data_IF_980039644783
#
_entry.id   IF_980039644783
#
_cell.length_a   1.000
_cell.length_b   1.000
_cell.length_c   1.000
_cell.angle_alpha   90.00
_cell.angle_beta   90.00
_cell.angle_gamma   90.00
#
_symmetry.space_group_name_H-M   'P 1'
#
loop_
_entity.id
_entity.type
_entity.pdbx_description
1 polymer ?
#
# COMPACT_ATOMS: atom_id res chain seq x y z
N UNK A 1 15.35 -13.25 -30.67
CA UNK A 1 15.34 -11.64 -30.81
C UNK A 1 14.42 -11.09 -28.93
N UNK A 2 13.23 -11.23 -28.22
CA UNK A 2 13.14 -11.23 -26.87
C UNK A 2 13.67 -11.71 -26.10
N UNK A 3 14.26 -13.25 -26.27
CA UNK A 3 14.93 -13.48 -25.17
C UNK A 3 16.44 -12.87 -24.83
N UNK A 4 17.16 -12.13 -25.99
CA UNK A 4 17.71 -11.76 -25.35
C UNK A 4 17.93 -9.95 -24.66
N UNK A 5 16.88 -9.93 -25.06
CA UNK A 5 16.32 -8.22 -24.33
C UNK A 5 16.76 -8.68 -22.83
N UNK A 6 15.22 -9.62 -22.64
CA UNK A 6 14.99 -10.01 -21.34
C UNK A 6 16.66 -10.51 -20.87
N UNK A 7 17.32 -11.18 -20.97
CA UNK A 7 18.83 -11.47 -20.66
C UNK A 7 19.08 -10.04 -20.55
N UNK A 8 19.51 -9.31 -20.79
CA UNK A 8 19.89 -8.12 -21.03
C UNK A 8 19.72 -7.30 -19.93
N UNK A 9 17.88 -6.81 -19.69
CA UNK A 9 17.43 -6.42 -18.95
C UNK A 9 17.36 -7.45 -17.41
N UNK A 10 17.82 -8.56 -17.15
CA UNK A 10 17.96 -9.19 -16.25
C UNK A 10 19.11 -9.11 -15.24
N UNK A 11 20.66 -9.04 -16.34
CA UNK A 11 21.75 -8.78 -16.36
C UNK A 11 22.27 -7.20 -15.75
N UNK A 12 20.93 -6.27 -16.55
CA UNK A 12 20.83 -5.11 -15.99
C UNK A 12 20.44 -4.90 -14.50
N UNK A 13 19.34 -5.21 -14.60
CA UNK A 13 18.52 -5.28 -13.02
C UNK A 13 19.77 -5.94 -11.77
N UNK A 14 20.63 -6.95 -11.81
CA UNK A 14 21.60 -7.48 -11.18
C UNK A 14 22.74 -7.17 -10.48
N UNK A 15 23.45 -6.17 -12.17
CA UNK A 15 25.00 -6.04 -12.55
C UNK A 15 25.07 -4.87 -11.51
N UNK A 16 24.47 -4.51 -9.89
CA UNK A 16 24.77 -3.77 -9.34
C UNK A 16 25.82 -4.09 -8.20
N UNK A 17 26.53 -2.89 -7.86
CA UNK A 17 27.40 -3.68 -6.70
C UNK A 17 26.45 -4.18 -5.38
N UNK A 18 26.90 -4.99 -5.35
CA UNK A 18 25.99 -5.73 -3.44
C UNK A 18 25.70 -5.09 -2.50
N UNK A 19 26.86 -4.16 -2.51
CA UNK A 19 26.54 -3.29 -1.13
C UNK A 19 25.17 -1.93 -1.02
N UNK A 20 25.13 -1.65 -2.74
CA UNK A 20 24.10 -0.71 -3.04
C UNK A 20 22.70 -1.20 -3.15
N UNK A 21 22.56 -2.59 -3.40
CA UNK A 21 21.42 -3.64 -3.06
C UNK A 21 21.28 -3.67 -1.82
N UNK A 22 22.41 -3.75 -1.12
CA UNK A 22 21.93 -4.25 0.53
C UNK A 22 21.10 -3.12 0.90
N UNK A 23 22.20 -1.99 0.42
CA UNK A 23 21.65 -0.53 1.47
C UNK A 23 20.64 -0.46 0.87
N UNK A 24 19.79 -0.59 -0.42
CA UNK A 24 18.62 -0.09 -1.04
C UNK A 24 17.59 -0.74 -0.43
N UNK A 25 17.62 -1.83 -0.25
CA UNK A 25 16.80 -2.98 0.56
C UNK A 25 16.70 -2.43 2.08
N UNK A 26 17.62 -2.24 3.04
CA UNK A 26 17.52 -1.61 4.14
C UNK A 26 16.59 0.01 3.96
N UNK A 27 17.15 0.89 2.70
CA UNK A 27 16.35 1.98 2.90
C UNK A 27 14.72 1.65 2.66
N UNK A 28 14.36 0.76 2.20
CA UNK A 28 13.21 0.34 1.49
C UNK A 28 12.92 -0.05 2.40
N UNK A 29 13.08 -0.70 3.40
CA UNK A 29 12.25 -1.81 4.64
C UNK A 29 12.24 -0.72 5.86
N UNK A 30 13.01 0.64 6.21
CA UNK A 30 13.26 1.48 6.59
C UNK A 30 12.11 2.10 6.50
N UNK A 31 11.53 2.72 5.01
CA UNK A 31 10.43 3.51 4.58
C UNK A 31 9.43 2.06 4.62
N UNK A 32 9.34 1.09 4.88
CA UNK A 32 7.76 0.72 4.56
C UNK A 32 7.54 0.39 6.23
N UNK A 33 8.56 0.42 6.64
CA UNK A 33 8.21 0.64 8.60
C UNK A 33 6.96 1.39 8.98
N UNK A 34 7.02 2.66 8.23
CA UNK A 34 6.09 3.88 8.28
C UNK A 34 4.52 3.34 8.56
N UNK A 35 4.36 2.16 7.58
CA UNK A 35 3.15 2.00 7.08
C UNK A 35 2.77 0.52 8.00
N UNK A 36 4.00 -0.40 8.33
CA UNK A 36 3.74 -1.40 9.52
C UNK A 36 3.64 -0.75 11.11
N UNK A 37 3.81 0.37 11.09
CA UNK A 37 3.81 0.69 12.45
C UNK A 37 2.36 1.25 12.98
N UNK A 38 2.27 2.16 11.73
CA UNK A 38 0.43 2.27 11.62
C UNK A 38 -0.47 1.94 11.56
N UNK A 39 0.06 0.70 10.68
CA UNK A 39 -1.48 -0.67 10.82
C UNK A 39 -1.39 -1.03 12.77
N UNK A 40 -0.22 -0.94 13.08
CA UNK A 40 -0.38 -1.59 14.35
C UNK A 40 -0.55 -0.71 15.02
N UNK A 41 -0.59 0.83 14.91
CA UNK A 41 -1.39 1.63 15.71
C UNK A 41 -2.95 1.48 15.59
N UNK A 42 -3.47 1.40 13.94
CA UNK A 42 -4.73 1.26 13.56
C UNK A 42 -5.49 -0.04 14.37
N UNK A 43 -5.08 -0.94 14.38
CA UNK A 43 -5.38 -2.52 14.93
C UNK A 43 -5.41 -1.80 16.25
N UNK A 44 -4.57 -1.40 16.89
CA UNK A 44 -4.64 -1.08 18.67
C UNK A 44 -5.99 -0.11 18.94
N UNK A 45 -6.02 1.03 18.01
CA UNK A 45 -7.05 2.23 17.98
C UNK A 45 -8.33 1.81 17.55
N UNK A 46 -8.84 0.81 16.50
CA UNK A 46 -9.59 0.15 15.59
C UNK A 46 -10.48 1.36 14.71
N UNK A 47 -9.31 2.69 14.94
CA UNK A 47 -10.01 3.53 13.95
C UNK A 47 -8.77 3.36 12.88
N UNK A 48 -9.33 3.87 11.49
CA UNK A 48 -8.01 4.65 10.41
C UNK A 48 -8.09 5.85 10.90
N UNK A 49 -6.93 6.51 11.46
CA UNK A 49 -6.74 7.80 11.30
C UNK A 49 -6.15 8.63 9.87
N UNK A 50 -5.60 7.91 9.18
CA UNK A 50 -5.17 8.38 7.89
C UNK A 50 -6.17 8.16 6.72
N UNK A 51 -6.18 9.68 6.38
CA UNK A 51 -6.91 9.95 5.11
C UNK A 51 -7.26 9.41 4.31
N UNK A 52 -8.27 8.65 3.69
CA UNK A 52 -8.45 7.90 2.43
C UNK A 52 -7.70 7.75 1.20
N UNK A 53 -7.97 9.46 0.83
CA UNK A 53 -6.76 10.42 -0.24
C UNK A 53 -5.75 9.79 -0.33
N UNK A 54 -5.01 9.59 1.17
CA UNK A 54 -3.14 9.19 0.94
C UNK A 54 -3.40 7.42 0.61
N UNK A 55 -3.92 6.39 1.36
CA UNK A 55 -3.88 5.65 0.46
C UNK A 55 -4.21 5.33 -0.74
N UNK A 56 -4.96 5.71 -1.66
CA UNK A 56 -4.94 6.31 -3.31
C UNK A 56 -3.54 6.60 -3.74
N UNK A 57 -3.44 7.55 -2.63
CA UNK A 57 -2.14 8.20 -3.68
C UNK A 57 -0.93 7.25 -3.21
N UNK A 58 -0.67 6.86 -2.22
CA UNK A 58 0.27 5.87 -2.20
C UNK A 58 -0.19 4.35 -2.87
N UNK A 59 -1.26 3.95 -3.44
CA UNK A 59 -1.42 2.85 -4.40
C UNK A 59 -0.97 3.13 -6.07
N UNK A 60 -1.70 4.39 -6.26
CA UNK A 60 -1.28 4.89 -7.50
C UNK A 60 0.78 5.18 -7.89
N UNK A 61 0.89 6.07 -6.33
CA UNK A 61 2.05 6.19 -6.58
C UNK A 61 3.24 4.94 -6.76
N UNK A 62 2.77 3.84 -5.76
CA UNK A 62 3.51 2.37 -5.57
C UNK A 62 3.84 1.71 -6.48
N UNK A 63 2.26 1.77 -7.77
CA UNK A 63 2.65 1.49 -8.91
C UNK A 63 2.88 1.98 -9.66
N UNK A 64 2.72 3.14 -9.83
CA UNK A 64 4.31 3.91 -10.92
C UNK A 64 5.49 3.99 -10.72
N UNK A 65 5.67 3.65 -9.38
CA UNK A 65 6.79 3.58 -9.05
C UNK A 65 7.50 1.57 -9.52
N UNK A 66 6.81 0.75 -9.03
CA UNK A 66 7.20 -0.52 -10.01
C UNK A 66 7.26 -0.44 -11.60
N UNK A 67 6.19 0.23 -12.28
CA UNK A 67 6.17 0.45 -13.44
C UNK A 67 7.80 1.37 -13.85
N UNK A 68 7.92 2.20 -13.24
CA UNK A 68 9.25 2.80 -13.30
C UNK A 68 10.36 1.84 -12.96
N UNK A 69 10.68 1.34 -12.04
CA UNK A 69 11.45 0.01 -11.98
C UNK A 69 11.55 -1.06 -12.96
N UNK A 70 10.53 -1.28 -13.25
CA UNK A 70 10.39 -2.41 -15.20
C UNK A 70 10.99 -1.27 -16.04
N UNK A 71 11.05 0.31 -16.27
CA UNK A 71 11.70 0.45 -16.96
C UNK A 71 12.85 1.16 -17.10
N UNK A 72 13.44 1.48 -15.75
CA UNK A 72 14.68 0.99 -15.54
C UNK A 72 14.99 -0.09 -14.82
N UNK A 73 15.90 -1.28 -14.77
CA UNK A 73 15.98 -2.25 -14.15
C UNK A 73 16.72 -2.06 -12.93
N UNK A 74 15.22 -1.70 -11.66
CA UNK A 74 15.75 -1.32 -10.06
C UNK A 74 14.67 -2.50 -9.35
N UNK A 75 15.96 -3.47 -9.09
CA UNK A 75 15.31 -4.63 -8.61
C UNK A 75 14.54 -4.15 -7.11
N UNK A 76 15.33 -2.86 -6.54
CA UNK A 76 15.30 -2.66 -4.92
C UNK A 76 13.72 -1.84 -5.06
N UNK A 77 13.52 -1.28 -5.99
CA UNK A 77 12.18 -0.55 -6.05
C UNK A 77 10.91 -1.47 -6.55
N UNK A 78 11.09 -2.44 -7.48
CA UNK A 78 10.54 -3.31 -7.97
C UNK A 78 9.89 -4.15 -6.15
N UNK A 79 11.11 -4.62 -5.91
CA UNK A 79 10.89 -5.44 -4.66
C UNK A 79 9.93 -4.68 -3.63
N UNK A 80 10.53 -3.42 -3.10
CA UNK A 80 10.29 -2.98 -1.78
C UNK A 80 8.96 -2.28 -2.40
N UNK A 81 8.38 -1.95 -2.86
CA UNK A 81 6.76 -1.92 -3.90
C UNK A 81 6.05 -3.13 -3.55
N UNK A 82 6.40 -4.04 -3.88
CA UNK A 82 5.61 -5.26 -3.63
C UNK A 82 4.52 -4.98 -2.83
N UNK A 83 5.13 -5.32 -1.49
CA UNK A 83 4.42 -5.31 0.04
C UNK A 83 3.84 -4.30 0.28
N UNK A 84 4.39 -2.73 0.05
CA UNK A 84 3.91 -1.85 0.01
C UNK A 84 2.40 -1.85 -0.73
N UNK A 85 2.14 -2.18 -1.81
CA UNK A 85 0.58 -2.14 -2.41
C UNK A 85 -0.02 -3.06 -2.06
N UNK A 86 0.23 -4.45 -1.36
CA UNK A 86 -0.61 -5.09 -0.57
C UNK A 86 -1.33 -4.31 0.83
N UNK A 87 -0.53 -3.62 1.66
CA UNK A 87 -0.80 -2.53 2.66
C UNK A 87 -1.73 -1.58 2.16
N UNK A 88 -1.63 -0.86 1.14
CA UNK A 88 -2.27 -0.37 0.51
C UNK A 88 -3.61 -0.33 0.47
N UNK A 89 -3.55 -1.38 -0.58
CA UNK A 89 -4.85 -2.21 -0.95
C UNK A 89 -5.78 -2.64 0.25
N UNK A 90 -5.22 -3.57 0.72
CA UNK A 90 -6.09 -3.48 2.25
C UNK A 90 -6.53 -3.08 3.22
N UNK A 91 -5.85 -1.86 3.10
CA UNK A 91 -6.54 -0.66 3.92
C UNK A 91 -7.72 0.01 2.91
N UNK A 92 -7.27 0.40 2.01
CA UNK A 92 -8.53 1.10 1.34
C UNK A 92 -10.14 -0.09 1.04
N UNK A 93 -9.46 -1.44 1.13
CA UNK A 93 -11.25 -2.17 1.31
C UNK A 93 -10.86 -2.17 2.89
N UNK A 94 -10.78 -1.94 4.08
CA UNK A 94 -11.00 -1.82 5.03
C UNK A 94 -11.20 -0.61 5.68
N UNK A 95 -11.45 0.49 5.16
CA UNK A 95 -12.38 2.12 5.38
C UNK A 95 -13.57 1.76 4.22
N UNK A 96 -13.55 0.97 2.97
CA UNK A 96 -14.50 1.40 2.85
C UNK A 96 -15.79 0.16 3.34
N UNK A 97 -15.50 -0.96 3.81
CA UNK A 97 -16.16 -1.80 4.75
C UNK A 97 -16.52 -0.85 5.98
N UNK A 98 -16.11 -0.55 6.81
CA UNK A 98 -16.19 0.62 7.81
C UNK A 98 -17.63 1.50 7.43
N UNK A 99 -17.48 2.03 6.34
CA UNK A 99 -18.27 3.17 5.65
C UNK A 99 -19.77 2.50 5.60
N UNK A 100 -19.35 1.31 5.15
CA UNK A 100 -20.70 0.75 4.51
C UNK A 100 -21.49 -0.06 5.74
N UNK A 101 -20.69 -0.10 6.88
CA UNK A 101 -21.60 -0.51 7.80
C UNK A 101 -22.13 0.88 8.82
N UNK A 102 -21.54 1.66 8.87
CA UNK A 102 -21.54 3.21 9.12
C UNK A 102 -23.47 3.66 9.01
N UNK A 103 -23.26 3.54 7.27
CA UNK A 103 -24.14 3.71 6.60
C UNK A 103 -24.90 3.00 6.34
N UNK A 104 -25.30 1.90 7.39
CA UNK A 104 -26.58 0.49 7.21
C UNK A 104 -26.83 1.10 8.70
N UNK A 105 -26.22 1.49 9.73
CA UNK A 105 -27.12 1.35 11.16
C UNK A 105 -27.21 2.72 11.45
N UNK A 106 -26.41 4.27 10.94
CA UNK A 106 -26.86 4.81 11.31
C UNK A 106 -28.46 5.33 10.81
N UNK A 107 -29.21 5.29 9.79
CA UNK A 107 -30.78 4.86 9.31
C UNK A 107 -31.43 3.94 10.23
N UNK A 108 -30.91 2.74 10.35
CA UNK A 108 -31.48 2.06 11.44
C UNK A 108 -31.92 2.34 13.06
N UNK A 109 -30.90 3.37 13.51
CA UNK A 109 -30.78 3.70 15.15
C UNK A 109 -31.28 4.86 15.27
N UNK A 110 -31.42 6.03 14.05
CA UNK A 110 -32.33 7.29 13.67
C UNK A 110 -33.90 7.19 13.55
N UNK A 111 -34.29 5.71 12.81
CA UNK A 111 -35.94 5.58 12.63
C UNK A 111 -36.03 4.69 13.73
N UNK A 112 -35.68 3.93 14.47
CA UNK A 112 -35.56 3.50 15.82
C UNK A 112 -36.17 4.65 17.04
N UNK A 113 -35.17 5.59 16.86
CA UNK A 113 -35.34 6.48 18.48
C UNK A 113 -36.21 7.75 17.86
N UNK A 114 -36.72 7.91 16.33
CA UNK A 114 -38.16 8.50 16.44
C UNK A 114 -39.73 7.45 16.52
N UNK A 115 -39.39 6.20 16.19
CA UNK A 115 -40.77 5.52 17.20
C UNK A 115 -40.69 5.41 18.07
N UNK A 116 -39.81 5.83 18.93
CA UNK A 116 -39.50 5.50 20.64
C UNK A 116 -40.03 7.08 21.17
N UNK A 117 -40.42 7.99 20.14
CA UNK A 117 -40.30 9.49 20.87
C UNK A 117 -41.99 9.73 20.24
N UNK A 118 -42.46 8.78 19.72
CA UNK A 118 -44.03 8.85 19.35
C UNK A 118 -44.64 7.93 20.27
#
# INVERSE_FOLDING_TARGET
>A
MLWTHLESWWQAAVADKGWLVVFGLAAQTMFMMRFVIQWISSERAKRSVVPEAFWYFSLLGGMMLVVYGLLRPDLVIIVGQMPALIIYSRNIVLIRREKRLKGAVEPAAEAAREAVAE
#
